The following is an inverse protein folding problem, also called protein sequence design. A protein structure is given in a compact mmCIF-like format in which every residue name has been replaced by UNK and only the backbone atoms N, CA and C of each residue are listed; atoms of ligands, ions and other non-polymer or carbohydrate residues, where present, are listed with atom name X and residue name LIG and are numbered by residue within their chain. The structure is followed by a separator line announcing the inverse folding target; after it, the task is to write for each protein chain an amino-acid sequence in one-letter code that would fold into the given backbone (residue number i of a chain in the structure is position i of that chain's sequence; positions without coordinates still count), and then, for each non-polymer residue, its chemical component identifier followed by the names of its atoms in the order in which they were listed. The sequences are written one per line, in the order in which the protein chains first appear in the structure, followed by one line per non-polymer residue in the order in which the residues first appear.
data_IF_828808751670
#
_entry.id   IF_828808751670
#
_cell.length_a   1.000
_cell.length_b   1.000
_cell.length_c   1.000
_cell.angle_alpha   90.00
_cell.angle_beta   90.00
_cell.angle_gamma   90.00
#
_symmetry.space_group_name_H-M   'P 1'
#
loop_
_entity.id
_entity.type
_entity.pdbx_description
1 polymer ?
#
# COMPACT_ATOMS: atom_id res chain seq x y z
N UNK A 1 55.11 -6.37 19.12
CA UNK A 1 53.95 -6.16 18.49
C UNK A 1 53.68 -6.90 17.28
N UNK A 2 53.96 -7.21 16.25
CA UNK A 2 53.65 -7.35 14.93
C UNK A 2 52.64 -8.83 15.20
N UNK A 3 52.55 -9.70 15.93
CA UNK A 3 51.14 -10.48 16.28
C UNK A 3 49.73 -10.50 17.19
N UNK A 4 49.95 -8.83 17.47
CA UNK A 4 49.07 -8.13 18.29
C UNK A 4 48.26 -7.53 17.19
N UNK A 5 49.10 -6.92 16.40
CA UNK A 5 48.75 -5.67 15.03
C UNK A 5 47.15 -7.27 13.97
N UNK A 6 47.95 -7.77 14.01
CA UNK A 6 47.69 -8.89 13.19
C UNK A 6 46.39 -9.74 13.89
N UNK A 7 46.14 -10.00 14.96
CA UNK A 7 45.07 -10.73 15.70
C UNK A 7 43.60 -9.36 15.31
N UNK A 8 44.24 -8.45 15.47
CA UNK A 8 43.33 -7.05 15.48
C UNK A 8 42.53 -6.88 14.39
N UNK A 9 43.20 -6.89 12.72
CA UNK A 9 42.90 -6.78 11.67
C UNK A 9 41.86 -7.82 11.36
N UNK A 10 42.28 -9.07 11.69
CA UNK A 10 41.62 -10.18 11.57
C UNK A 10 40.36 -10.03 11.92
N UNK A 11 40.24 -9.70 13.14
CA UNK A 11 38.67 -9.53 13.92
C UNK A 11 38.37 -8.38 13.11
N UNK A 12 38.45 -7.19 12.89
CA UNK A 12 37.58 -6.54 12.14
C UNK A 12 37.21 -6.80 10.96
N UNK A 13 38.11 -7.69 10.29
CA UNK A 13 37.66 -7.90 9.07
C UNK A 13 36.59 -9.41 9.17
N UNK A 14 36.36 -10.15 10.35
CA UNK A 14 35.31 -11.05 10.43
C UNK A 14 33.89 -10.04 10.79
N UNK A 15 34.70 -9.13 11.55
CA UNK A 15 33.23 -7.99 11.59
C UNK A 15 32.70 -7.43 10.48
N UNK A 16 32.97 -7.23 9.60
CA UNK A 16 33.04 -6.01 8.55
C UNK A 16 32.44 -7.26 7.41
N UNK A 17 33.27 -8.15 6.97
CA UNK A 17 32.96 -9.01 6.41
C UNK A 17 31.82 -10.02 6.83
N UNK A 18 30.99 -10.57 8.08
CA UNK A 18 30.40 -10.73 8.88
C UNK A 18 28.55 -10.06 8.47
N UNK A 19 29.20 -8.95 8.48
CA UNK A 19 28.12 -8.01 8.50
C UNK A 19 27.43 -7.94 6.96
N UNK A 20 28.90 -7.86 5.90
CA UNK A 20 28.13 -7.98 4.39
C UNK A 20 27.56 -9.13 4.37
N UNK A 21 27.96 -10.76 4.68
CA UNK A 21 27.56 -11.82 4.52
C UNK A 21 26.29 -11.69 5.11
N UNK A 22 25.64 -11.57 6.18
CA UNK A 22 24.58 -11.69 6.86
C UNK A 22 23.46 -11.12 5.82
N UNK A 23 23.55 -8.90 5.72
CA UNK A 23 22.86 -8.63 4.76
C UNK A 23 22.89 -9.17 3.32
N UNK A 24 23.71 -9.81 2.41
CA UNK A 24 23.72 -10.87 1.35
C UNK A 24 22.66 -12.07 1.27
N UNK A 25 22.33 -12.22 2.71
CA UNK A 25 21.80 -13.69 3.07
C UNK A 25 19.77 -13.43 3.02
N UNK A 26 20.20 -12.14 3.62
CA UNK A 26 18.54 -12.00 3.81
C UNK A 26 17.62 -11.13 2.85
N UNK A 27 18.40 -10.99 1.30
CA UNK A 27 17.33 -10.62 -0.33
C UNK A 27 16.92 -11.57 -0.27
N UNK A 28 15.54 -11.64 -0.47
CA UNK A 28 14.84 -12.66 -1.01
C UNK A 28 14.15 -12.12 -2.51
N UNK A 29 14.80 -10.95 -2.77
CA UNK A 29 14.82 -10.48 -4.15
C UNK A 29 12.81 -9.82 -4.84
N UNK A 30 12.39 -9.88 -3.12
CA UNK A 30 10.51 -9.53 -3.21
C UNK A 30 10.69 -8.19 -2.47
N UNK A 31 9.99 -7.16 -3.05
CA UNK A 31 10.23 -5.87 -2.12
C UNK A 31 9.99 -5.60 -0.76
N UNK A 32 8.81 -6.02 -0.40
CA UNK A 32 8.32 -6.13 0.48
C UNK A 32 9.18 -7.12 1.77
N UNK A 33 9.51 -8.07 1.33
CA UNK A 33 10.09 -8.78 2.59
C UNK A 33 11.75 -8.42 2.64
N UNK A 34 12.49 -7.57 1.40
CA UNK A 34 13.55 -7.67 1.07
C UNK A 34 13.93 -5.98 2.25
N UNK A 35 12.55 -5.03 2.61
CA UNK A 35 12.03 -3.69 3.28
C UNK A 35 11.86 -4.43 5.15
N UNK A 36 12.99 -4.26 5.99
CA UNK A 36 13.03 -4.49 7.31
C UNK A 36 11.05 -4.23 7.74
N UNK A 37 11.62 -2.77 7.81
CA UNK A 37 10.10 -2.17 8.27
C UNK A 37 8.76 -2.92 8.15
N UNK A 38 9.10 -2.87 6.40
CA UNK A 38 7.47 -3.56 5.69
C UNK A 38 7.20 -5.18 6.29
N UNK A 39 8.58 -5.81 6.38
CA UNK A 39 8.39 -7.50 7.24
C UNK A 39 7.69 -7.42 8.41
N UNK A 40 8.39 -6.35 9.18
CA UNK A 40 7.59 -6.69 10.54
C UNK A 40 5.90 -6.74 10.62
N UNK A 41 5.20 -6.47 9.69
CA UNK A 41 3.72 -6.66 9.49
C UNK A 41 3.13 -7.97 9.20
N UNK A 42 4.32 -8.82 8.20
CA UNK A 42 3.73 -9.84 7.19
C UNK A 42 4.16 -10.53 7.69
N UNK A 43 3.28 -11.80 7.97
CA UNK A 43 3.29 -13.51 7.97
C UNK A 43 3.47 -14.31 6.74
N UNK A 44 4.98 -14.96 6.32
CA UNK A 44 4.82 -15.64 5.87
C UNK A 44 4.33 -17.13 6.08
N UNK A 45 3.74 -17.51 6.63
CA UNK A 45 2.75 -18.87 7.53
C UNK A 45 1.85 -18.82 6.54
N UNK A 46 1.00 -17.53 6.71
CA UNK A 46 -0.39 -17.24 6.05
C UNK A 46 -0.97 -17.51 4.74
N UNK A 47 -1.57 -18.71 4.30
CA UNK A 47 -1.85 -18.40 2.79
C UNK A 47 -2.25 -17.41 2.43
N UNK A 48 -1.80 -16.93 1.26
CA UNK A 48 -3.11 -15.51 0.61
C UNK A 48 -2.63 -15.77 -0.86
N UNK A 49 -3.15 -14.42 -1.30
CA UNK A 49 -3.30 -15.15 -3.19
C UNK A 49 -1.88 -14.99 -3.50
N UNK A 50 -1.52 -15.15 -4.51
CA UNK A 50 -0.68 -14.90 -5.41
C UNK A 50 -0.04 -13.57 -5.64
N UNK A 51 1.50 -13.33 -4.92
CA UNK A 51 1.77 -11.31 -5.74
C UNK A 51 1.17 -10.59 -3.90
N UNK A 52 1.06 -11.19 -3.09
CA UNK A 52 0.51 -10.73 -2.31
C UNK A 52 1.03 -11.54 -0.64
N UNK A 53 1.68 -10.87 0.47
CA UNK A 53 1.52 -11.45 2.41
C UNK A 53 0.47 -10.90 3.27
N UNK A 54 -0.14 -11.91 3.81
CA UNK A 54 -0.37 -11.79 4.88
C UNK A 54 -0.07 -10.60 5.50
N UNK A 55 -1.17 -9.38 6.12
CA UNK A 55 -0.47 -7.83 6.97
C UNK A 55 -1.39 -8.02 7.68
N UNK A 56 -0.72 -7.79 9.10
CA UNK A 56 -2.01 -7.35 10.29
C UNK A 56 -1.46 -6.18 10.94
N UNK A 57 -2.91 -5.06 10.97
CA UNK A 57 -2.19 -3.96 11.13
C UNK A 57 -1.98 -3.51 12.56
N UNK A 58 -0.82 -2.57 12.94
CA UNK A 58 0.16 -2.40 14.19
C UNK A 58 -1.44 -1.98 15.24
N UNK A 59 -1.88 -1.38 14.98
CA UNK A 59 -3.32 -1.59 16.14
C UNK A 59 -4.23 -2.57 16.52
N UNK A 60 -4.01 -3.76 15.60
CA UNK A 60 -4.54 -4.87 15.38
C UNK A 60 -6.29 -5.16 14.99
N UNK A 61 -6.72 -3.93 14.25
CA UNK A 61 -7.91 -3.90 14.13
C UNK A 61 -8.38 -4.36 12.63
N UNK A 62 -7.56 -4.14 11.86
CA UNK A 62 -7.18 -4.90 10.30
C UNK A 62 -6.60 -6.00 9.73
N UNK A 63 -7.00 -7.07 8.69
CA UNK A 63 -5.95 -7.76 8.19
C UNK A 63 -6.37 -7.52 7.19
N UNK A 64 -4.98 -7.46 5.84
CA UNK A 64 -4.86 -7.64 4.22
C UNK A 64 -4.09 -8.40 3.79
N UNK A 65 -4.26 -8.32 2.68
CA UNK A 65 -3.26 -8.94 1.76
C UNK A 65 -2.19 -7.89 1.51
N UNK A 66 -1.25 -7.52 1.71
CA UNK A 66 0.01 -6.16 1.52
C UNK A 66 0.57 -7.35 -0.05
N UNK A 67 0.72 -6.15 -0.81
CA UNK A 67 1.26 -6.56 -1.98
C UNK A 67 2.82 -6.85 -2.08
N UNK A 68 3.20 -7.90 -2.52
CA UNK A 68 4.87 -7.98 -2.65
C UNK A 68 5.90 -7.01 -3.84
N UNK A 69 5.82 -6.27 -4.23
CA UNK A 69 6.43 -5.42 -4.80
C UNK A 69 6.19 -3.97 -4.30
N UNK A 70 5.65 -3.38 -2.94
CA UNK A 70 5.63 -2.81 -2.61
C UNK A 70 6.39 -2.64 -1.03
N UNK A 71 6.78 -1.86 -0.71
CA UNK A 71 6.97 -1.52 0.40
C UNK A 71 6.49 -0.09 1.52
N UNK A 72 6.53 -0.36 2.58
CA UNK A 72 5.91 0.90 3.85
C UNK A 72 7.00 1.87 3.62
N UNK A 73 6.84 3.21 3.80
CA UNK A 73 7.44 3.93 3.76
C UNK A 73 7.20 4.55 5.78
N UNK A 74 8.59 4.27 6.06
CA UNK A 74 8.53 4.00 7.84
C UNK A 74 9.01 5.59 8.56
N UNK A 75 9.25 6.59 7.31
CA UNK A 75 8.86 8.09 8.35
C UNK A 75 7.80 8.19 8.46
N UNK A 76 7.78 9.54 9.60
CA UNK A 76 6.40 9.22 10.48
C UNK A 76 5.62 9.67 10.42
N UNK A 77 5.83 11.05 9.18
CA UNK A 77 4.83 11.70 8.26
C UNK A 77 4.27 11.09 7.06
N UNK A 78 4.35 9.11 7.15
CA UNK A 78 3.95 8.51 6.04
C UNK A 78 3.65 7.09 6.97
N UNK A 79 3.98 6.76 8.11
CA UNK A 79 3.31 6.14 9.02
C UNK A 79 3.00 6.20 10.09
N UNK A 80 1.94 6.27 10.30
CA UNK A 80 1.27 6.61 11.93
C UNK A 80 0.01 5.38 12.58
N UNK A 81 0.68 4.86 13.62
CA UNK A 81 -0.57 4.02 14.13
C UNK A 81 -0.84 4.12 15.76
N UNK A 82 -2.32 4.57 16.01
CA UNK A 82 -2.89 4.53 16.61
C UNK A 82 -4.24 3.85 17.27
N UNK A 83 -5.02 3.68 18.62
CA UNK A 83 -5.80 2.34 18.59
C UNK A 83 -6.84 2.55 17.75
N UNK A 84 -7.33 4.04 17.42
CA UNK A 84 -8.10 4.24 16.41
C UNK A 84 -7.91 4.80 14.77
N UNK A 85 -6.68 4.65 14.68
CA UNK A 85 -6.00 5.59 13.46
C UNK A 85 -4.87 4.52 13.32
N UNK A 86 -4.74 4.54 12.00
CA UNK A 86 -3.39 4.18 11.32
C UNK A 86 -3.31 4.99 9.52
N UNK A 87 -2.51 5.65 9.16
CA UNK A 87 -1.76 6.15 8.18
C UNK A 87 -0.44 4.84 8.13
N UNK A 88 -0.48 4.27 6.21
CA UNK A 88 0.35 3.54 5.46
C UNK A 88 0.36 4.39 4.30
N UNK A 89 1.64 5.17 3.93
CA UNK A 89 1.96 5.22 2.57
C UNK A 89 3.11 3.69 2.15
N UNK A 90 2.90 3.93 1.26
CA UNK A 90 3.58 2.24 0.45
C UNK A 90 3.79 2.58 -0.88
N UNK A 91 4.96 2.31 -1.57
CA UNK A 91 5.39 2.62 -2.62
C UNK A 91 5.91 1.56 -3.60
N UNK A 92 5.84 1.43 -4.22
CA UNK A 92 6.12 0.84 -5.57
C UNK A 92 7.78 0.70 -5.33
N UNK A 93 8.40 -0.48 -5.72
CA UNK A 93 10.06 -0.37 -5.66
C UNK A 93 10.53 1.04 -6.66
N UNK A 94 11.00 1.46 -6.25
CA UNK A 94 11.87 2.65 -7.17
C UNK A 94 12.46 2.42 -8.40
N UNK A 95 13.48 1.55 -8.75
CA UNK A 95 14.02 0.76 -9.85
C UNK A 95 12.98 0.10 -10.94
N UNK A 96 12.05 0.81 -11.30
CA UNK A 96 11.06 0.29 -12.46
C UNK A 96 11.57 0.56 -13.66
N UNK A 97 11.80 0.17 -14.70
CA UNK A 97 12.70 0.64 -16.07
C UNK A 97 11.67 0.78 -16.62
N UNK A 98 10.63 0.79 -16.81
CA UNK A 98 9.32 1.37 -17.51
C UNK A 98 8.69 2.98 -17.07
N UNK A 99 9.65 3.54 -15.70
CA UNK A 99 9.20 4.69 -15.43
C UNK A 99 7.85 4.83 -15.15
N UNK A 100 7.40 3.97 -14.41
CA UNK A 100 6.09 3.82 -13.76
C UNK A 100 6.74 3.84 -11.75
N UNK A 101 6.00 4.43 -11.22
CA UNK A 101 5.55 4.76 -10.26
C UNK A 101 4.23 4.58 -9.75
N UNK A 102 4.03 3.74 -8.93
CA UNK A 102 2.85 3.22 -8.00
C UNK A 102 2.83 3.72 -6.46
N UNK A 103 1.58 3.75 -5.80
CA UNK A 103 1.57 4.68 -4.73
C UNK A 103 0.61 3.80 -4.21
N UNK A 104 0.42 2.92 -2.75
CA UNK A 104 -1.02 2.81 -1.65
C UNK A 104 -1.00 3.58 -0.84
N UNK A 105 -2.27 4.31 -0.39
CA UNK A 105 -2.22 4.94 0.88
C UNK A 105 -3.39 3.89 1.63
N UNK A 106 -3.09 3.67 3.18
CA UNK A 106 -4.02 2.83 3.36
C UNK A 106 -4.06 4.00 4.93
N UNK A 107 -5.62 4.15 4.98
CA UNK A 107 -6.19 4.98 6.32
C UNK A 107 -7.27 4.47 7.02
N UNK A 108 -6.60 4.04 7.98
CA UNK A 108 -8.00 3.35 9.31
C UNK A 108 -8.62 4.63 10.23
N UNK A 109 -9.73 4.52 10.46
CA UNK A 109 -10.55 5.32 11.22
C UNK A 109 -11.89 4.14 11.80
N UNK A 110 -11.51 4.25 13.01
CA UNK A 110 -12.09 3.30 13.92
C UNK A 110 -12.69 4.08 15.30
N UNK A 111 -13.60 4.06 15.31
CA UNK A 111 -14.41 4.73 17.20
C UNK A 111 -15.66 4.02 17.36
N UNK A 112 -16.45 3.91 18.50
CA UNK A 112 -17.33 3.21 19.03
C UNK A 112 -18.51 3.99 18.96
N UNK A 113 -17.73 5.22 18.56
CA UNK A 113 -19.06 6.61 18.32
C UNK A 113 -19.31 6.57 16.83
N UNK A 114 -18.61 5.89 15.72
CA UNK A 114 -18.82 6.07 14.57
C UNK A 114 -20.10 5.19 14.31
N UNK A 115 -20.71 6.12 13.06
CA UNK A 115 -22.06 5.20 12.65
C UNK A 115 -21.88 5.13 11.47
N UNK A 116 -22.71 4.46 10.05
CA UNK A 116 -23.15 4.35 9.04
C UNK A 116 -23.02 6.25 8.51
N UNK A 117 -23.86 6.73 9.13
CA UNK A 117 -23.69 8.17 9.09
C UNK A 117 -22.15 8.77 8.96
N UNK A 118 -20.98 8.53 9.65
CA UNK A 118 -19.84 8.77 9.47
C UNK A 118 -19.09 8.12 8.54
N UNK A 119 -19.79 7.15 7.78
CA UNK A 119 -18.99 6.37 6.82
C UNK A 119 -19.96 6.61 5.51
N UNK A 120 -21.23 7.47 5.56
CA UNK A 120 -21.73 8.58 4.32
C UNK A 120 -20.85 9.47 4.08
N UNK A 121 -20.51 9.84 5.08
CA UNK A 121 -19.54 11.52 5.16
C UNK A 121 -18.07 11.19 4.78
N UNK A 122 -17.73 10.15 5.05
CA UNK A 122 -16.35 9.39 4.75
C UNK A 122 -16.09 9.18 3.25
N UNK A 123 -17.24 8.98 2.70
CA UNK A 123 -17.82 8.28 1.29
C UNK A 123 -17.52 9.39 0.68
N UNK A 124 -18.59 10.96 0.87
CA UNK A 124 -18.53 11.94 0.37
C UNK A 124 -17.02 12.88 -0.04
N UNK A 125 -16.51 12.57 1.01
CA UNK A 125 -15.05 12.84 0.90
C UNK A 125 -14.28 12.09 0.25
N UNK A 126 -14.14 10.91 0.01
CA UNK A 126 -13.62 10.35 -0.99
C UNK A 126 -13.73 10.47 -2.53
N UNK A 127 -14.95 10.44 -2.63
CA UNK A 127 -15.63 11.22 -4.05
C UNK A 127 -15.00 12.27 -4.65
N UNK A 128 -15.72 13.62 -3.75
CA UNK A 128 -15.24 14.56 -3.77
C UNK A 128 -13.41 14.68 -4.33
N UNK A 129 -12.71 13.77 -3.83
CA UNK A 129 -11.22 14.07 -3.95
C UNK A 129 -10.72 13.10 -5.22
N UNK A 130 -11.13 11.82 -5.23
CA UNK A 130 -10.48 10.67 -6.35
C UNK A 130 -11.66 10.88 -7.26
N UNK A 131 -13.12 10.38 -7.75
CA UNK A 131 -13.79 10.07 -8.24
C UNK A 131 -14.03 11.11 -9.58
N UNK A 132 -14.36 10.64 -10.24
CA UNK A 132 -15.35 11.18 -11.87
C UNK A 132 -16.83 11.49 -11.74
N UNK A 133 -17.19 12.56 -11.25
CA UNK A 133 -18.73 12.77 -10.77
C UNK A 133 -19.35 12.46 -10.01
N UNK A 134 -18.49 11.55 -8.70
CA UNK A 134 -19.06 10.75 -7.69
C UNK A 134 -19.72 9.30 -8.31
N UNK A 135 -18.56 8.79 -9.42
CA UNK A 135 -19.19 7.43 -9.63
C UNK A 135 -18.28 6.83 -8.64
N UNK A 136 -18.82 5.68 -8.58
CA UNK A 136 -18.53 4.45 -7.59
C UNK A 136 -18.98 3.40 -8.12
N UNK A 137 -19.15 2.03 -7.45
CA UNK A 137 -19.37 0.81 -7.38
C UNK A 137 -19.66 0.49 -5.49
N UNK A 138 -21.08 -0.29 -5.58
CA UNK A 138 -21.06 -0.78 -4.49
C UNK A 138 -21.20 -2.43 -4.64
N UNK A 139 -20.19 -3.14 -3.59
CA UNK A 139 -20.62 -4.31 -2.93
C UNK A 139 -21.10 -4.49 -1.52
N UNK A 140 -21.73 -5.48 -1.18
CA UNK A 140 -21.89 -5.96 0.52
C UNK A 140 -21.60 -6.98 0.54
N UNK A 141 -21.07 -7.72 1.52
CA UNK A 141 -20.56 -8.52 1.88
C UNK A 141 -20.91 -9.00 3.30
N UNK A 142 -21.00 -10.29 3.29
CA UNK A 142 -21.78 -11.01 4.74
C UNK A 142 -21.23 -10.33 6.51
N UNK A 143 -19.73 -9.53 5.87
CA UNK A 143 -18.93 -8.83 7.41
C UNK A 143 -18.50 -7.24 7.26
N UNK A 144 -18.87 -6.86 5.72
CA UNK A 144 -18.06 -5.47 5.47
C UNK A 144 -19.23 -4.96 4.23
N UNK A 145 -18.90 -3.50 4.26
CA UNK A 145 -19.70 -3.11 2.81
C UNK A 145 -18.12 -2.34 1.99
N UNK A 146 -18.16 -2.73 0.58
CA UNK A 146 -17.21 -1.89 0.24
C UNK A 146 -18.14 -0.80 -1.14
N UNK A 147 -17.21 0.69 -0.96
CA UNK A 147 -17.73 1.54 -2.15
C UNK A 147 -16.11 1.73 -2.94
N UNK A 148 -16.10 1.57 -4.40
CA UNK A 148 -14.73 1.59 -4.49
C UNK A 148 -14.81 2.04 -6.27
N UNK A 149 -14.30 2.78 -6.90
CA UNK A 149 -14.29 3.25 -7.89
C UNK A 149 -12.67 3.80 -8.45
N UNK A 150 -12.68 3.84 -9.55
CA UNK A 150 -11.49 4.45 -10.41
C UNK A 150 -11.44 5.52 -11.36
N UNK A 151 -10.71 6.29 -11.77
CA UNK A 151 -10.40 7.82 -12.82
C UNK A 151 -8.97 7.96 -13.25
N UNK A 152 -9.09 8.51 -14.84
CA UNK A 152 -8.47 8.76 -14.98
C UNK A 152 -7.73 10.14 -14.27
N UNK A 153 -6.71 10.65 -13.88
CA UNK A 153 -6.32 11.66 -13.41
C UNK A 153 -4.95 12.49 -14.36
N UNK A 154 -4.70 14.08 -14.69
CA UNK A 154 -3.85 13.96 -15.04
C UNK A 154 -3.90 16.15 -14.58
N UNK A 155 -2.71 16.63 -14.98
CA UNK A 155 -2.36 17.71 -14.39
C UNK A 155 -2.63 19.01 -15.71
N UNK A 156 -3.57 19.75 -14.92
CA UNK A 156 -3.74 20.90 -16.23
C UNK A 156 -3.80 21.79 -14.96
N UNK A 157 -2.80 23.25 -16.27
CA UNK A 157 -2.91 24.52 -14.61
C UNK A 157 -2.40 24.15 -13.76
N UNK A 158 -1.85 23.53 -13.45
CA UNK A 158 -1.16 23.37 -11.55
C UNK A 158 -2.57 22.80 -11.00
N UNK A 159 -3.71 22.00 -11.31
CA UNK A 159 -4.98 20.99 -10.72
C UNK A 159 -5.23 19.81 -11.22
N UNK A 160 -5.34 19.01 -10.48
CA UNK A 160 -5.28 17.66 -11.14
C UNK A 160 -6.68 17.81 -11.33
N UNK A 161 -6.95 17.17 -12.51
CA UNK A 161 -8.35 16.99 -12.74
C UNK A 161 -8.59 15.90 -13.21
N UNK A 162 -10.21 15.09 -12.96
CA UNK A 162 -10.47 14.12 -12.73
C UNK A 162 -11.41 13.67 -13.90
N UNK A 163 -10.99 12.31 -14.60
CA UNK A 163 -11.71 12.11 -15.93
C UNK A 163 -12.53 10.99 -15.98
N UNK A 164 -13.56 10.20 -16.31
CA UNK A 164 -13.90 9.36 -16.46
C UNK A 164 -12.78 8.12 -17.14
N UNK A 165 -12.32 6.96 -16.33
CA UNK A 165 -11.39 6.00 -16.59
C UNK A 165 -11.14 5.55 -18.35
N UNK A 166 -12.10 5.06 -18.52
CA UNK A 166 -12.21 4.82 -20.40
C UNK A 166 -11.17 4.14 -20.56
N UNK A 167 -10.91 3.05 -19.42
CA UNK A 167 -9.82 1.85 -19.78
C UNK A 167 -8.69 1.90 -19.28
N UNK A 168 -8.46 3.08 -19.01
CA UNK A 168 -7.12 3.63 -18.10
C UNK A 168 -6.86 4.58 -17.37
N UNK A 169 -7.26 4.14 -16.14
CA UNK A 169 -7.48 4.55 -14.98
C UNK A 169 -6.07 4.46 -14.19
N UNK A 170 -5.87 5.99 -13.94
CA UNK A 170 -4.63 5.82 -12.94
C UNK A 170 -4.58 6.49 -11.48
N UNK A 171 -5.60 5.83 -11.38
CA UNK A 171 -6.20 6.47 -9.68
C UNK A 171 -7.42 5.61 -9.75
N UNK A 172 -7.25 5.13 -8.24
CA UNK A 172 -8.19 4.09 -7.92
C UNK A 172 -8.44 4.48 -6.51
N UNK A 173 -9.78 4.13 -5.71
CA UNK A 173 -9.95 4.60 -4.44
C UNK A 173 -10.96 3.17 -3.59
N UNK A 174 -11.00 3.59 -2.42
CA UNK A 174 -12.10 2.27 -2.03
C UNK A 174 -12.40 3.10 -0.69
N UNK A 175 -14.25 2.96 -0.44
CA UNK A 175 -13.65 2.47 1.41
C UNK A 175 -14.51 1.21 2.01
N UNK A 176 -13.72 0.82 2.67
CA UNK A 176 -14.43 0.06 3.14
C UNK A 176 -14.88 -0.19 4.12
N UNK A 177 -16.10 -0.63 5.09
CA UNK A 177 -16.66 -0.60 6.71
C UNK A 177 -17.07 -2.17 6.77
N UNK A 178 -17.16 -2.42 8.30
CA UNK A 178 -17.89 -3.26 8.52
C UNK A 178 -19.17 -2.37 9.12
N UNK A 179 -19.97 -3.99 8.87
CA UNK A 179 -21.93 -3.42 8.95
C UNK A 179 -22.46 -2.91 9.56
N UNK A 180 -21.50 -2.25 10.84
CA UNK A 180 -22.17 -0.77 11.92
C UNK A 180 -21.50 0.02 11.72
N UNK A 181 -20.24 0.27 10.79
CA UNK A 181 -19.76 1.13 10.39
C UNK A 181 -19.06 1.73 11.60
N UNK A 182 -18.40 1.40 12.62
CA UNK A 182 -17.77 1.60 13.80
C UNK A 182 -16.08 1.08 13.30
N UNK A 183 -15.86 0.68 11.87
CA UNK A 183 -14.52 0.14 11.53
C UNK A 183 -14.04 0.67 10.12
N UNK A 184 -13.43 1.27 10.02
CA UNK A 184 -13.18 1.61 8.52
C UNK A 184 -11.79 1.70 8.07
N UNK A 185 -11.58 1.53 6.33
CA UNK A 185 -10.20 1.79 6.00
C UNK A 185 -10.58 2.03 4.21
N UNK A 186 -10.44 3.33 3.87
CA UNK A 186 -9.88 3.96 2.59
C UNK A 186 -8.80 3.89 2.44
N UNK A 187 -8.92 3.16 1.32
CA UNK A 187 -7.35 2.84 0.37
C UNK A 187 -7.54 3.88 -0.87
N UNK A 188 -6.39 4.00 -0.98
CA UNK A 188 -6.20 5.06 -2.49
C UNK A 188 -5.30 3.81 -3.41
N UNK A 189 -4.77 4.01 -4.48
CA UNK A 189 -3.85 3.60 -5.53
C UNK A 189 -3.48 4.53 -6.68
N UNK A 190 -2.75 5.04 -6.71
CA UNK A 190 -2.00 5.97 -7.84
C UNK A 190 -1.07 5.53 -8.51
N UNK A 191 -1.31 5.88 -10.22
CA UNK A 191 -0.41 5.41 -10.89
C UNK A 191 0.49 6.00 -11.62
N UNK A 192 1.86 6.95 -11.66
CA UNK A 192 2.03 7.90 -11.92
C UNK A 192 3.39 7.50 -13.08
N UNK A 193 3.28 8.14 -14.38
CA UNK A 193 4.01 7.65 -15.55
C UNK A 193 4.97 9.37 -15.92
N UNK A 194 5.87 8.77 -16.05
CA UNK A 194 7.42 10.10 -15.76
C UNK A 194 7.60 10.28 -17.23
N UNK A 195 7.01 9.25 -18.26
CA UNK A 195 7.88 9.80 -20.04
C UNK A 195 6.82 10.24 -20.64
N UNK A 196 6.53 11.19 -20.93
CA UNK A 196 5.47 11.22 -22.05
C UNK A 196 5.79 10.81 -23.06
N UNK A 197 7.35 10.41 -23.22
CA UNK A 197 7.71 9.50 -25.15
C UNK A 197 7.45 8.16 -24.79
N UNK A 198 7.17 7.42 -24.07
CA UNK A 198 7.13 5.86 -23.98
C UNK A 198 5.74 6.25 -22.67
N UNK A 199 4.23 5.66 -24.07
CA UNK A 199 3.33 4.98 -23.13
C UNK A 199 3.91 4.29 -22.03
N UNK A 200 3.22 4.56 -20.84
CA UNK A 200 3.21 3.15 -19.66
C UNK A 200 2.15 2.51 -20.49
N UNK A 201 2.53 1.35 -21.04
CA UNK A 201 1.62 0.18 -20.96
C UNK A 201 1.59 -0.31 -19.90
N UNK A 202 0.29 0.50 -19.22
CA UNK A 202 -0.37 0.10 -18.01
C UNK A 202 -1.38 -1.36 -18.60
N UNK A 203 -1.31 -2.48 -18.12
CA UNK A 203 -2.30 -3.38 -18.41
C UNK A 203 -3.41 -3.66 -17.26
N UNK A 204 -4.36 -2.45 -18.27
CA UNK A 204 -5.26 -1.93 -17.13
C UNK A 204 -6.27 -3.42 -16.75
N UNK A 205 -6.28 -4.20 -17.17
CA UNK A 205 -7.19 -5.13 -16.02
C UNK A 205 -6.38 -6.07 -15.21
N UNK A 206 -5.11 -6.07 -15.42
CA UNK A 206 -4.07 -6.57 -13.96
C UNK A 206 -4.58 -5.29 -13.16
N UNK A 207 -3.83 -4.10 -13.49
CA UNK A 207 -4.21 -2.84 -12.43
C UNK A 207 -5.67 -3.14 -11.38
N UNK A 208 -6.67 -3.36 -12.48
CA UNK A 208 -8.13 -3.32 -11.97
C UNK A 208 -7.65 -4.63 -11.21
N UNK A 209 -7.68 -5.92 -11.15
CA UNK A 209 -7.53 -6.95 -11.05
C UNK A 209 -6.63 -6.61 -9.63
N UNK A 210 -5.84 -6.35 -9.63
CA UNK A 210 -4.97 -6.02 -8.22
C UNK A 210 -5.51 -5.12 -7.77
N UNK A 211 -5.79 -3.99 -7.96
CA UNK A 211 -6.94 -2.75 -6.95
C UNK A 211 -7.92 -3.65 -6.04
N UNK A 212 -8.97 -4.55 -6.60
CA UNK A 212 -9.65 -5.23 -6.17
C UNK A 212 -9.53 -6.58 -5.51
N UNK A 213 -8.43 -7.50 -5.57
CA UNK A 213 -7.66 -8.50 -4.79
C UNK A 213 -7.56 -7.64 -3.59
N UNK A 214 -6.79 -6.63 -3.52
CA UNK A 214 -6.64 -5.66 -2.64
C UNK A 214 -7.36 -5.70 -1.49
N UNK A 215 -8.73 -4.51 -2.07
CA UNK A 215 -9.24 -4.01 -1.23
C UNK A 215 -10.55 -5.21 -0.58
N UNK A 216 -10.62 -6.37 -1.42
CA UNK A 216 -11.52 -7.53 -0.70
C UNK A 216 -10.91 -8.33 0.22
N UNK A 217 -9.82 -8.36 0.11
CA UNK A 217 -8.54 -9.00 1.36
C UNK A 217 -9.00 -8.40 2.74
N UNK A 218 -9.69 -6.89 2.71
CA UNK A 218 -9.44 -6.00 3.76
C UNK A 218 -10.72 -6.87 5.18
N UNK A 219 -10.18 -7.38 6.11
CA UNK A 219 -11.31 -7.47 7.34
C UNK A 219 -10.57 -6.85 8.53
N UNK A 220 -11.86 -7.14 9.33
CA UNK A 220 -11.82 -6.07 10.46
C UNK A 220 -12.33 -7.17 11.97
#
# INVERSE_FOLDING_TARGET
MKKKILILLLSLLFLVGGFFIVRSLTQTGVTALDDSFTREFLDENVEVGKGFYFYEARNGNYTMWFPEDFYIEGDPAQFESKDHFELIHSYYEEENPEGISKSLQFNYDGDSNQTLQSMDRFLDRLLKEFSYEGQYEKKELDNKVLYFGSSYVELEDKKLMHYEANGNANNYFALIHNQDGTKAVSVRYSIFCSDEKKSCSLEQENEDNFFRRLIESISF
#
